data_IF_711059697510
#
_entry.id   IF_711059697510
#
_cell.length_a   1.000
_cell.length_b   1.000
_cell.length_c   1.000
_cell.angle_alpha   90.00
_cell.angle_beta   90.00
_cell.angle_gamma   90.00
#
_symmetry.space_group_name_H-M   'P 1'
#
loop_
_entity.id
_entity.type
_entity.pdbx_description
1 polymer ?
#
# COMPACT_ATOMS: atom_id res chain seq x y z
N UNK A 1 -17.48 -7.83 20.06
CA UNK A 1 -17.48 -6.76 19.25
C UNK A 1 -15.72 -6.29 18.35
N UNK A 2 -15.87 -6.28 17.03
CA UNK A 2 -14.55 -5.90 16.42
C UNK A 2 -14.64 -4.65 16.37
N UNK A 3 -13.92 -3.71 16.63
CA UNK A 3 -13.81 -2.31 16.64
C UNK A 3 -13.45 -1.93 15.54
N UNK A 4 -14.28 -1.13 14.77
CA UNK A 4 -14.05 -0.77 13.23
C UNK A 4 -12.79 -0.27 13.31
N UNK A 5 -11.59 -0.06 12.91
CA UNK A 5 -10.01 0.03 12.62
C UNK A 5 -10.24 1.11 12.38
N UNK A 6 -9.95 2.51 11.91
CA UNK A 6 -9.70 3.98 11.64
C UNK A 6 -8.13 3.57 10.87
N UNK A 7 -8.17 4.07 9.72
CA UNK A 7 -7.49 4.13 8.82
C UNK A 7 -6.10 4.63 9.45
N UNK A 8 -6.19 5.97 10.38
CA UNK A 8 -5.41 6.31 11.22
C UNK A 8 -4.67 5.95 12.51
N UNK A 9 -5.44 4.81 12.82
CA UNK A 9 -4.59 3.50 13.78
C UNK A 9 -3.86 2.82 13.36
N UNK A 10 -3.41 2.83 12.01
CA UNK A 10 -2.73 2.13 11.57
C UNK A 10 -1.57 3.01 10.67
N UNK A 11 -2.04 3.73 9.83
CA UNK A 11 -1.30 4.67 8.69
C UNK A 11 -1.11 5.80 9.41
N UNK A 12 0.45 6.60 9.29
CA UNK A 12 0.66 7.99 9.82
C UNK A 12 -0.23 8.70 8.78
N UNK A 13 -0.74 9.54 9.95
CA UNK A 13 -2.13 10.65 8.81
C UNK A 13 -1.15 11.49 7.48
N UNK A 14 -0.22 11.60 7.57
CA UNK A 14 0.77 11.96 6.82
C UNK A 14 0.51 11.65 5.41
N UNK A 15 0.05 10.36 5.33
CA UNK A 15 0.38 9.53 3.96
C UNK A 15 -1.56 9.82 2.97
N UNK A 16 -2.17 10.31 3.98
CA UNK A 16 -3.68 11.10 3.33
C UNK A 16 -3.82 12.27 3.93
N UNK A 17 -2.61 13.22 3.77
CA UNK A 17 -3.26 14.84 4.11
C UNK A 17 -3.95 15.32 3.25
N UNK A 18 -4.06 15.07 2.04
CA UNK A 18 -5.63 15.78 1.01
C UNK A 18 -6.63 14.84 1.07
N UNK A 19 -6.58 13.98 1.99
CA UNK A 19 -7.90 13.15 2.22
C UNK A 19 -8.73 13.24 4.09
N UNK A 20 -10.21 13.24 3.36
CA UNK A 20 -10.83 12.65 4.82
C UNK A 20 -10.45 11.60 5.36
N UNK A 21 -9.65 11.29 6.11
CA UNK A 21 -9.07 9.57 6.90
C UNK A 21 -10.30 9.02 7.97
N UNK A 22 -11.37 10.04 8.39
CA UNK A 22 -12.71 9.90 8.86
C UNK A 22 -13.51 8.71 7.72
N UNK A 23 -13.71 9.03 6.48
CA UNK A 23 -14.37 8.49 5.58
C UNK A 23 -13.40 7.56 5.08
N UNK A 24 -12.22 6.74 5.14
CA UNK A 24 -11.93 5.71 4.17
C UNK A 24 -11.98 4.70 4.91
N UNK A 25 -12.04 3.67 3.62
CA UNK A 25 -12.72 2.48 4.08
C UNK A 25 -11.79 1.35 3.51
N UNK A 26 -10.82 0.61 4.29
CA UNK A 26 -10.19 -0.36 3.72
C UNK A 26 -10.52 -1.10 2.87
N UNK A 27 -11.69 -1.49 2.60
CA UNK A 27 -12.10 -2.50 1.32
C UNK A 27 -12.49 -1.64 0.20
N UNK A 28 -12.86 -0.38 0.12
CA UNK A 28 -13.54 0.20 -0.87
C UNK A 28 -12.21 1.05 -2.07
N UNK A 29 -11.49 2.07 -0.41
CA UNK A 29 -10.83 2.75 -0.98
C UNK A 29 -9.08 1.55 -1.11
N UNK A 30 -9.00 1.14 -1.25
CA UNK A 30 -7.18 -0.14 -1.51
C UNK A 30 -6.79 0.48 -2.38
N UNK A 31 -7.10 0.96 -3.56
CA UNK A 31 -6.60 1.69 -4.74
C UNK A 31 -5.86 2.71 -4.29
N UNK A 32 -6.28 3.44 -3.23
CA UNK A 32 -5.37 4.46 -2.56
C UNK A 32 -4.59 4.17 -1.92
N UNK A 33 -5.40 3.39 -0.69
CA UNK A 33 -4.23 3.12 0.72
C UNK A 33 -3.42 2.44 0.26
N UNK A 34 -3.47 1.44 -0.59
CA UNK A 34 -1.77 0.17 -0.87
C UNK A 34 -0.96 1.30 -1.38
N UNK A 35 -0.59 1.95 -2.44
CA UNK A 35 -0.07 2.91 -3.07
C UNK A 35 0.25 3.61 -1.65
N UNK A 36 -0.01 4.24 -1.34
CA UNK A 36 0.35 5.31 -0.48
C UNK A 36 0.69 4.77 1.14
N UNK A 37 0.27 3.75 1.42
CA UNK A 37 1.14 3.58 2.70
C UNK A 37 2.61 2.89 2.24
N UNK A 38 2.99 2.40 0.83
CA UNK A 38 4.01 2.11 0.34
C UNK A 38 4.94 3.40 -0.51
N UNK A 39 4.30 4.97 -0.94
CA UNK A 39 5.13 5.73 -2.03
C UNK A 39 5.93 6.33 -0.84
N UNK A 40 5.56 6.29 0.47
CA UNK A 40 6.85 6.72 2.16
C UNK A 40 7.62 5.49 2.39
N UNK A 41 7.25 4.25 1.76
CA UNK A 41 8.20 3.26 2.01
C UNK A 41 9.54 3.18 1.72
N UNK A 42 10.47 2.74 2.45
CA UNK A 42 12.14 2.98 2.26
C UNK A 42 12.37 1.43 2.02
N UNK A 43 13.71 0.79 1.58
CA UNK A 43 13.84 -0.36 1.50
C UNK A 43 14.58 -0.83 2.91
N UNK A 44 14.51 -0.01 4.37
CA UNK A 44 14.66 -0.39 5.17
C UNK A 44 13.36 -0.59 6.42
N UNK A 45 12.34 0.12 5.96
CA UNK A 45 11.18 0.38 6.52
C UNK A 45 9.90 -0.74 5.72
N UNK A 46 10.13 -0.96 4.32
CA UNK A 46 9.22 -1.86 3.12
C UNK A 46 8.71 -2.98 4.22
N UNK A 47 9.28 -3.48 4.93
CA UNK A 47 9.32 -4.90 5.63
C UNK A 47 8.06 -4.68 6.98
N UNK A 48 8.34 -3.76 7.16
CA UNK A 48 7.01 -3.59 8.15
C UNK A 48 6.20 -2.66 7.50
N UNK A 49 6.26 -1.90 6.83
CA UNK A 49 5.35 -1.13 6.23
C UNK A 49 3.86 -2.19 5.37
N UNK A 50 4.82 -3.04 4.52
CA UNK A 50 3.87 -3.58 3.62
C UNK A 50 3.02 -5.14 4.79
N UNK A 51 3.72 -5.62 5.89
CA UNK A 51 3.24 -6.08 6.79
C UNK A 51 1.73 -5.95 7.57
N UNK A 52 1.93 -3.92 7.55
CA UNK A 52 0.55 -3.61 8.27
C UNK A 52 -0.60 -3.41 7.02
N UNK A 53 -0.14 -4.01 5.94
CA UNK A 53 -1.02 -4.37 4.49
C UNK A 53 -1.43 -5.74 4.58
N UNK A 54 -0.53 -6.74 4.79
CA UNK A 54 -0.81 -8.00 4.48
C UNK A 54 -2.18 -8.29 6.29
N UNK A 55 -2.18 -7.11 6.66
CA UNK A 55 -3.13 -7.70 7.71
C UNK A 55 -4.76 -7.46 7.37
N UNK A 56 -4.98 -6.79 6.04
CA UNK A 56 -6.26 -6.07 6.08
C UNK A 56 -6.62 -6.92 4.12
N UNK A 57 -5.15 -7.01 3.67
CA UNK A 57 -5.34 -7.26 2.04
C UNK A 57 -4.80 -8.72 2.06
N UNK A 58 -4.93 -9.35 0.84
CA UNK A 58 -3.92 -10.63 0.07
C UNK A 58 -2.80 -9.74 -0.89
N UNK A 59 -2.24 -10.52 -1.04
CA UNK A 59 -1.10 -10.25 -1.84
C UNK A 59 -1.83 -10.31 -3.64
N UNK A 60 -2.77 -10.73 -4.33
CA UNK A 60 -3.02 -10.58 -5.24
C UNK A 60 -4.10 -9.13 -5.39
N UNK A 61 -4.32 -8.78 -4.15
CA UNK A 61 -5.04 -7.51 -3.87
C UNK A 61 -4.33 -6.52 -3.94
N UNK A 62 -2.93 -6.50 -3.27
CA UNK A 62 -1.99 -5.73 -2.98
C UNK A 62 -1.72 -5.84 -4.69
N UNK A 63 -0.91 -6.70 -5.20
CA UNK A 63 -0.11 -6.69 -6.47
C UNK A 63 -1.10 -5.87 -7.74
N UNK A 64 -2.56 -6.40 -7.95
CA UNK A 64 -3.31 -5.86 -8.76
C UNK A 64 -3.23 -3.93 -8.70
N UNK A 65 -3.56 -3.65 -7.03
CA UNK A 65 -3.66 -2.44 -7.24
C UNK A 65 -2.67 -1.73 -7.44
N UNK A 66 -1.39 -1.82 -6.81
CA UNK A 66 0.03 -1.65 -7.20
C UNK A 66 0.22 -1.56 -8.67
N UNK A 67 -0.31 -2.80 -9.37
CA UNK A 67 -0.24 -2.51 -10.91
C UNK A 67 -1.27 -1.29 -11.67
N UNK A 68 -2.28 -1.39 -11.13
CA UNK A 68 -3.29 -0.51 -11.91
C UNK A 68 -2.88 1.00 -11.33
N UNK A 69 -2.35 1.12 -10.46
CA UNK A 69 -1.86 2.57 -9.07
C UNK A 69 -1.52 4.04 -10.28
N UNK A 70 -2.27 4.95 -10.10
CA UNK A 70 -1.64 6.36 -10.47
C UNK A 70 -1.00 6.80 -9.86
N UNK A 71 -0.98 6.16 -8.50
CA UNK A 71 0.57 6.96 -7.34
C UNK A 71 1.64 6.49 -8.30
N UNK A 72 2.60 7.26 -7.57
CA UNK A 72 4.41 7.40 -8.02
C UNK A 72 4.73 6.81 -6.96
N UNK A 73 4.59 5.31 -7.34
CA UNK A 73 5.42 4.01 -6.22
C UNK A 73 6.30 3.70 -6.99
N UNK A 74 7.51 4.06 -6.55
CA UNK A 74 9.10 4.23 -7.15
C UNK A 74 9.46 2.29 -7.68
N UNK A 75 9.74 2.02 -8.99
CA UNK A 75 10.14 1.04 -9.26
C UNK A 75 10.68 0.05 -7.96
N UNK A 76 11.96 0.46 -7.39
CA UNK A 76 12.37 -0.36 -6.21
C UNK A 76 11.55 -0.90 -5.44
N UNK A 77 10.46 -0.05 -4.53
CA UNK A 77 9.24 -0.56 -4.23
C UNK A 77 8.35 -1.77 -4.63
N UNK A 78 8.08 -1.75 -6.11
CA UNK A 78 7.43 -3.09 -7.16
C UNK A 78 8.48 -3.93 -6.75
N UNK A 79 9.52 -3.70 -6.99
CA UNK A 79 10.65 -5.12 -6.98
C UNK A 79 10.44 -5.69 -5.96
N UNK A 80 10.64 -4.75 -4.73
CA UNK A 80 10.48 -5.44 -2.99
C UNK A 80 9.27 -6.16 -3.06
N UNK A 81 7.97 -5.75 -3.62
CA UNK A 81 7.11 -6.09 -3.89
C UNK A 81 6.74 -7.58 -4.37
N UNK A 82 7.25 -7.69 -5.31
CA UNK A 82 7.49 -8.75 -6.74
C UNK A 82 8.60 -9.69 -5.85
N UNK A 83 9.31 -9.54 -4.87
CA UNK A 83 10.32 -10.21 -4.39
C UNK A 83 9.53 -10.57 -2.98
N UNK A 84 8.98 -10.39 -2.32
CA UNK A 84 8.22 -10.55 -0.91
C UNK A 84 7.19 -11.49 -1.25
N UNK A 85 6.55 -11.05 -2.66
CA UNK A 85 5.47 -12.28 -3.20
C UNK A 85 5.85 -13.17 -4.41
N UNK A 86 6.89 -13.26 -4.55
CA UNK A 86 7.80 -14.56 -5.54
C UNK A 86 7.04 -14.38 -7.01
N UNK A 87 7.13 -13.20 -7.33
CA UNK A 87 6.39 -12.94 -8.30
C UNK A 87 7.22 -12.52 -9.35
N UNK A 88 6.70 -12.26 -11.18
CA UNK A 88 7.70 -11.14 -11.93
C UNK A 88 7.52 -10.17 -11.27
N UNK A 89 8.65 -9.43 -11.69
CA UNK A 89 8.96 -8.08 -11.23
C UNK A 89 8.12 -6.88 -12.73
N UNK A 90 7.71 -6.09 -11.75
CA UNK A 90 6.92 -5.09 -12.46
C UNK A 90 7.39 -3.70 -12.17
N UNK A 91 7.37 -2.78 -13.08
CA UNK A 91 7.64 -1.31 -12.82
C UNK A 91 6.48 -0.82 -13.68
N UNK A 92 6.12 0.24 -13.07
CA UNK A 92 4.90 1.61 -13.44
C UNK A 92 5.55 2.44 -13.93
N UNK A 93 6.74 2.90 -14.05
CA UNK A 93 7.57 4.03 -14.89
C UNK A 93 8.47 3.25 -15.71
N UNK A 94 8.37 3.97 -16.85
CA UNK A 94 9.41 2.91 -17.74
C UNK A 94 10.48 4.22 -17.31
N UNK A 95 11.58 3.40 -17.57
CA UNK A 95 13.25 3.86 -17.31
C UNK A 95 13.60 4.84 -18.33
#
# INVERSE_FOLDING_TARGET
>A
MKRRQHISDVFPKHLFWDMDYSALDFQKDRDIIIPRALIASTPTTFQSDISKLESFYNSEQMVNELKATKERVSNSICSLVAERYHIESFSRFSK
#
